data_IF_788037576861
#
_entry.id   IF_788037576861
#
_cell.length_a   1.000
_cell.length_b   1.000
_cell.length_c   1.000
_cell.angle_alpha   90.00
_cell.angle_beta   90.00
_cell.angle_gamma   90.00
#
_symmetry.space_group_name_H-M   'P 1'
#
loop_
_entity.id
_entity.type
_entity.pdbx_description
1 polymer ?
#
# COMPACT_ATOMS: atom_id res chain seq x y z
N UNK A 1 17.20 27.51 -11.50
CA UNK A 1 16.44 28.06 -10.60
C UNK A 1 14.68 27.64 -10.85
N UNK A 2 14.27 28.50 -12.29
CA UNK A 2 12.97 28.10 -12.47
C UNK A 2 12.58 26.37 -12.83
N UNK A 3 13.99 25.90 -13.53
CA UNK A 3 13.76 24.65 -13.88
C UNK A 3 14.15 23.82 -13.00
N UNK A 4 14.69 23.91 -11.78
CA UNK A 4 14.79 22.88 -11.40
C UNK A 4 13.77 22.76 -9.90
N UNK A 5 13.23 24.36 -9.47
CA UNK A 5 11.46 24.15 -8.88
C UNK A 5 10.55 23.84 -9.75
N UNK A 6 10.32 23.68 -11.25
CA UNK A 6 9.78 22.90 -11.83
C UNK A 6 9.62 20.89 -11.21
N UNK A 7 10.88 20.96 -11.42
CA UNK A 7 10.62 19.60 -11.08
C UNK A 7 10.57 19.03 -9.67
N UNK A 8 11.11 19.97 -8.24
CA UNK A 8 10.24 19.71 -7.80
C UNK A 8 8.44 20.10 -7.15
N UNK A 9 8.26 20.94 -7.97
CA UNK A 9 6.89 21.37 -7.85
C UNK A 9 5.95 20.06 -8.71
N UNK A 10 6.46 19.70 -9.44
CA UNK A 10 6.02 18.18 -10.64
C UNK A 10 5.40 17.18 -9.67
N UNK A 11 6.73 16.99 -8.98
CA UNK A 11 7.22 15.88 -8.06
C UNK A 11 6.04 15.88 -7.02
N UNK A 12 6.07 17.33 -6.55
CA UNK A 12 5.48 17.28 -4.83
C UNK A 12 3.91 17.17 -5.66
N UNK A 13 3.19 17.90 -6.90
CA UNK A 13 2.02 18.41 -7.06
C UNK A 13 1.50 15.90 -6.99
N UNK A 14 2.22 15.54 -7.63
CA UNK A 14 1.72 14.17 -7.77
C UNK A 14 1.84 13.46 -6.87
N UNK A 15 2.55 13.24 -5.74
CA UNK A 15 2.77 12.99 -4.56
C UNK A 15 1.44 13.61 -3.41
N UNK A 16 1.09 14.87 -4.09
CA UNK A 16 -0.67 16.05 -3.36
C UNK A 16 -1.44 14.77 -3.80
N UNK A 17 -1.56 14.60 -5.22
CA UNK A 17 -2.67 13.73 -5.56
C UNK A 17 -2.96 12.21 -5.11
N UNK A 18 -1.92 11.82 -4.96
CA UNK A 18 -2.21 10.29 -4.39
C UNK A 18 -2.15 10.73 -2.85
N UNK A 19 -2.13 11.08 -2.17
CA UNK A 19 -1.85 11.50 -0.72
C UNK A 19 -3.33 11.90 -0.48
N UNK A 20 -4.09 12.81 -1.26
CA UNK A 20 -5.35 13.46 -1.17
C UNK A 20 -6.31 12.28 -1.69
N UNK A 21 -6.13 11.84 -2.16
CA UNK A 21 -6.96 10.32 -2.65
C UNK A 21 -6.74 9.51 -1.26
N UNK A 22 -5.96 8.95 -0.83
CA UNK A 22 -5.92 8.49 0.91
C UNK A 22 -6.75 8.47 1.99
N UNK A 23 -6.54 10.00 1.88
CA UNK A 23 -7.63 10.73 2.95
C UNK A 23 -8.97 10.57 2.61
N UNK A 24 -9.31 10.64 0.82
CA UNK A 24 -10.57 10.38 0.68
C UNK A 24 -10.97 9.00 0.68
N UNK A 25 -10.05 8.22 0.47
CA UNK A 25 -10.05 6.97 0.56
C UNK A 25 -10.85 6.23 2.34
N UNK A 26 -10.11 6.90 2.75
CA UNK A 26 -9.93 6.86 4.83
C UNK A 26 -11.51 7.28 4.85
N UNK A 27 -12.02 8.56 4.75
CA UNK A 27 -13.10 9.21 4.84
C UNK A 27 -14.18 8.37 4.04
N UNK A 28 -13.95 7.71 2.71
CA UNK A 28 -15.00 6.94 2.63
C UNK A 28 -15.43 5.72 2.82
N UNK A 29 -14.37 4.96 3.70
CA UNK A 29 -14.68 3.98 4.93
C UNK A 29 -15.73 4.60 5.91
N UNK A 30 -15.35 5.85 6.56
CA UNK A 30 -16.16 6.24 7.60
C UNK A 30 -17.93 6.66 7.08
N UNK A 31 -17.77 6.94 5.80
CA UNK A 31 -19.29 7.52 5.81
C UNK A 31 -20.08 6.27 4.84
N UNK A 32 -19.11 4.93 4.54
CA UNK A 32 -19.40 4.12 3.74
C UNK A 32 -19.93 4.89 2.28
N UNK A 33 -18.73 5.18 1.39
CA UNK A 33 -18.96 5.45 0.15
C UNK A 33 -17.66 4.42 -0.74
N UNK A 34 -17.51 4.38 -1.83
CA UNK A 34 -16.45 3.78 -2.62
C UNK A 34 -15.59 4.79 -3.48
N UNK A 35 -14.07 4.73 -2.72
CA UNK A 35 -13.26 5.93 -3.17
C UNK A 35 -13.37 5.30 -4.74
N UNK A 36 -13.64 4.01 -5.55
CA UNK A 36 -13.09 3.94 -6.68
C UNK A 36 -14.11 4.53 -7.57
N UNK A 37 -15.54 5.08 -7.18
CA UNK A 37 -16.55 6.09 -7.44
C UNK A 37 -16.34 7.25 -7.24
N UNK A 38 -15.87 7.57 -6.51
CA UNK A 38 -15.18 8.94 -5.84
C UNK A 38 -14.39 9.21 -7.11
N UNK A 39 -12.85 8.59 -7.11
CA UNK A 39 -11.72 9.05 -8.18
C UNK A 39 -12.32 8.96 -9.63
N UNK A 40 -13.44 7.95 -10.04
CA UNK A 40 -13.97 8.47 -11.39
C UNK A 40 -14.81 9.88 -11.43
N UNK A 41 -15.51 9.81 -10.68
CA UNK A 41 -16.30 10.80 -10.68
C UNK A 41 -15.32 11.97 -11.12
N UNK A 42 -14.57 11.98 -10.01
CA UNK A 42 -13.59 13.30 -9.93
C UNK A 42 -12.48 13.25 -11.29
N UNK A 43 -12.02 12.31 -11.50
CA UNK A 43 -11.67 11.89 -12.76
C UNK A 43 -12.32 12.59 -13.95
N UNK A 44 -13.67 12.80 -14.07
CA UNK A 44 -14.54 13.17 -15.08
C UNK A 44 -14.02 14.67 -15.25
N UNK A 45 -13.61 15.34 -14.71
CA UNK A 45 -13.12 16.41 -14.52
C UNK A 45 -12.17 16.91 -15.12
N UNK A 46 -11.93 17.26 -16.57
CA UNK A 46 -10.67 17.80 -17.70
C UNK A 46 -9.34 18.56 -16.17
N UNK A 47 -9.52 19.29 -15.78
CA UNK A 47 -8.58 20.18 -14.97
C UNK A 47 -8.11 19.37 -14.03
N UNK A 48 -8.46 18.35 -13.86
CA UNK A 48 -8.01 17.14 -12.25
C UNK A 48 -7.26 16.20 -13.48
N UNK A 49 -7.98 15.53 -14.16
CA UNK A 49 -7.58 14.22 -14.76
C UNK A 49 -7.54 13.36 -14.02
N UNK A 50 -7.62 12.08 -14.69
CA UNK A 50 -7.60 10.20 -14.36
C UNK A 50 -6.47 10.30 -13.32
N UNK A 51 -5.63 10.44 -13.95
CA UNK A 51 -4.24 9.64 -13.02
C UNK A 51 -3.49 10.33 -12.23
N UNK A 52 -2.90 9.78 -11.44
CA UNK A 52 -2.44 9.40 -10.14
C UNK A 52 -3.62 9.77 -8.66
N UNK A 53 -4.66 9.22 -9.37
CA UNK A 53 -5.96 9.31 -7.95
C UNK A 53 -6.18 7.57 -7.90
N UNK A 54 -5.44 6.74 -8.13
CA UNK A 54 -5.45 5.35 -7.23
C UNK A 54 -5.09 5.32 -5.53
N UNK A 55 -6.18 5.35 -4.60
CA UNK A 55 -5.29 5.31 -3.28
C UNK A 55 -4.83 3.82 -2.82
N UNK A 56 -4.19 3.75 -1.92
CA UNK A 56 -3.78 2.81 -1.46
C UNK A 56 -3.06 2.96 0.10
N UNK A 57 -1.64 2.23 0.16
CA UNK A 57 -0.90 2.09 1.56
C UNK A 57 0.29 3.01 1.19
N UNK A 58 0.14 4.72 0.40
CA UNK A 58 0.89 5.61 0.20
C UNK A 58 1.80 5.30 -1.21
N UNK A 59 2.84 6.25 -1.20
CA UNK A 59 3.65 6.08 -1.76
C UNK A 59 4.91 5.97 -1.45
N UNK A 60 5.90 5.74 -2.33
CA UNK A 60 7.13 5.57 -1.63
C UNK A 60 8.18 5.86 -3.06
N UNK A 61 9.72 5.22 -3.31
CA UNK A 61 10.61 5.17 -3.88
C UNK A 61 11.33 6.34 -3.56
N UNK A 62 12.63 6.53 -4.24
CA UNK A 62 13.51 7.45 -4.59
C UNK A 62 12.97 9.06 -4.76
N UNK A 63 11.94 9.21 -5.71
CA UNK A 63 11.69 10.47 -6.07
C UNK A 63 11.21 11.23 -4.71
N UNK A 64 9.75 10.73 -4.92
CA UNK A 64 8.79 11.55 -3.84
C UNK A 64 9.01 11.89 -2.72
N UNK A 65 9.78 10.89 -2.07
CA UNK A 65 9.93 11.31 -0.49
C UNK A 65 10.62 12.45 -0.54
N UNK A 66 11.81 12.34 -1.45
CA UNK A 66 13.57 12.99 -1.53
C UNK A 66 12.79 14.21 -2.16
N UNK A 67 11.97 14.44 -2.73
CA UNK A 67 11.84 15.70 -3.56
C UNK A 67 10.93 16.32 -2.64
N UNK A 68 9.75 16.13 -2.24
CA UNK A 68 8.95 16.80 -1.51
C UNK A 68 9.95 16.70 -0.28
N UNK A 69 10.61 16.09 0.80
CA UNK A 69 11.28 16.76 1.69
C UNK A 69 11.95 17.95 1.33
N UNK A 70 12.59 17.53 0.15
CA UNK A 70 14.04 18.44 -0.10
C UNK A 70 13.39 20.04 -0.50
N UNK A 71 12.26 19.86 -1.35
CA UNK A 71 11.13 21.86 -1.10
C UNK A 71 11.08 22.09 0.13
N UNK A 72 10.19 21.12 1.21
CA UNK A 72 9.93 21.90 2.22
C UNK A 72 11.25 22.65 2.88
N UNK A 73 12.18 21.66 2.93
CA UNK A 73 13.26 21.96 3.34
C UNK A 73 14.04 23.50 2.19
N UNK A 74 13.81 23.54 1.33
CA UNK A 74 14.19 24.65 0.92
C UNK A 74 13.49 25.48 0.92
N UNK A 75 12.26 25.68 1.01
CA UNK A 75 11.60 26.88 1.87
C UNK A 75 12.10 27.37 2.69
N UNK A 76 12.07 26.05 3.87
CA UNK A 76 12.36 26.83 5.11
C UNK A 76 13.66 27.77 5.21
N UNK A 77 14.51 26.72 4.84
CA UNK A 77 15.78 27.86 4.45
C UNK A 77 15.92 28.96 3.53
N UNK A 78 14.76 29.56 2.95
CA UNK A 78 14.35 30.77 2.36
C UNK A 78 13.34 31.34 2.97
N UNK A 79 12.93 31.23 3.80
CA UNK A 79 11.83 31.94 5.31
C UNK A 79 10.31 31.69 4.82
N UNK A 80 10.56 30.40 3.83
CA UNK A 80 8.95 30.22 3.19
C UNK A 80 8.60 29.09 3.74
N UNK A 81 7.47 29.30 4.37
CA UNK A 81 6.76 27.45 5.20
C UNK A 81 5.77 27.17 4.24
N UNK A 82 5.48 25.66 3.75
CA UNK A 82 5.35 24.90 2.63
C UNK A 82 3.98 24.03 3.65
N UNK A 83 3.09 24.31 3.88
CA UNK A 83 1.78 23.77 4.70
C UNK A 83 1.19 22.53 4.18
N UNK A 84 1.22 22.59 2.86
CA UNK A 84 0.02 21.64 2.30
C UNK A 84 1.82 20.53 1.68
N UNK A 85 2.89 20.88 1.96
CA UNK A 85 4.12 20.04 1.43
C UNK A 85 4.54 19.05 2.67
N UNK A 86 4.09 20.02 3.91
CA UNK A 86 4.34 18.73 5.00
C UNK A 86 3.22 18.59 5.26
N UNK A 87 1.59 18.81 5.56
CA UNK A 87 0.65 17.82 5.36
C UNK A 87 0.68 16.44 4.33
N UNK A 88 1.26 16.55 3.29
CA UNK A 88 1.06 15.46 2.53
C UNK A 88 2.16 14.47 3.00
N UNK A 89 3.49 14.49 3.48
CA UNK A 89 4.07 13.90 3.86
C UNK A 89 4.01 13.02 5.44
N UNK A 90 3.24 14.04 6.42
CA UNK A 90 2.71 13.37 7.09
C UNK A 90 1.05 13.03 7.16
N UNK A 91 0.50 12.61 6.08
CA UNK A 91 -0.45 11.79 5.79
C UNK A 91 -0.16 10.43 5.40
N UNK A 92 0.95 10.59 4.32
CA UNK A 92 1.55 9.67 3.52
C UNK A 92 2.52 8.24 4.71
N UNK A 93 3.24 9.06 5.42
CA UNK A 93 3.88 8.46 6.69
C UNK A 93 2.73 7.61 7.50
N UNK A 94 1.80 8.18 8.08
CA UNK A 94 0.19 7.10 8.45
C UNK A 94 0.37 6.33 7.74
N UNK A 95 -0.18 6.62 6.02
CA UNK A 95 -0.82 5.80 5.63
C UNK A 95 -0.26 4.73 5.07
N UNK A 96 1.23 4.64 4.99
CA UNK A 96 1.86 3.38 4.96
C UNK A 96 1.48 2.34 6.23
N UNK A 97 1.34 2.45 7.04
CA UNK A 97 0.45 0.90 8.22
C UNK A 97 -1.24 1.27 8.22
N UNK A 98 -1.83 1.70 7.67
CA UNK A 98 -3.49 1.48 8.18
C UNK A 98 -3.90 0.12 7.84
N UNK A 99 -3.09 -0.30 6.89
CA UNK A 99 -3.51 -1.91 6.97
C UNK A 99 -3.22 -2.41 7.63
N UNK A 100 -2.37 -2.47 8.84
CA UNK A 100 -2.24 -2.83 9.84
C UNK A 100 -3.05 -2.92 10.72
N UNK A 101 -3.92 -1.68 11.19
CA UNK A 101 -5.05 -1.81 11.95
C UNK A 101 -5.91 -2.53 11.77
N UNK A 102 -6.49 -2.33 10.04
CA UNK A 102 -7.29 -3.13 9.61
C UNK A 102 -6.86 -4.82 10.00
N UNK A 103 -5.58 -5.68 9.77
CA UNK A 103 -5.21 -6.72 10.41
C UNK A 103 -5.41 -6.92 11.30
N UNK A 104 -4.95 -5.68 12.60
CA UNK A 104 -5.32 -5.71 13.64
C UNK A 104 -6.93 -5.91 14.42
N UNK A 105 -7.83 -4.94 13.54
CA UNK A 105 -8.98 -5.17 14.13
C UNK A 105 -9.75 -6.44 13.22
N UNK A 106 -9.08 -7.23 12.49
CA UNK A 106 -9.62 -8.37 12.02
C UNK A 106 -9.58 -9.58 13.99
N UNK A 107 -8.32 -9.81 13.72
CA UNK A 107 -7.60 -10.91 14.86
C UNK A 107 -8.09 -10.11 15.98
N UNK A 108 -8.53 -9.38 16.51
CA UNK A 108 -8.33 -8.34 17.36
C UNK A 108 -6.89 -7.96 17.86
N UNK A 109 -6.53 -7.12 19.12
CA UNK A 109 -5.79 -6.16 19.39
C UNK A 109 -4.34 -6.53 19.02
N UNK A 110 -4.46 -8.39 19.49
CA UNK A 110 -2.93 -8.93 19.46
C UNK A 110 -2.70 -9.96 18.07
N UNK A 111 -2.13 -9.96 17.84
CA UNK A 111 -1.14 -10.68 16.40
C UNK A 111 -0.03 -11.50 16.62
N UNK A 112 0.17 -11.10 17.44
CA UNK A 112 1.22 -12.25 17.94
C UNK A 112 1.02 -13.92 17.95
N UNK A 113 2.70 -14.33 17.24
CA UNK A 113 2.31 -15.66 16.68
C UNK A 113 1.03 -15.92 15.29
N UNK A 114 0.73 -14.85 14.66
CA UNK A 114 -0.15 -14.82 13.39
C UNK A 114 1.25 -14.82 12.83
N UNK A 115 1.09 -15.51 11.08
CA UNK A 115 1.62 -15.58 10.10
C UNK A 115 0.85 -15.74 8.83
N UNK A 116 1.46 -14.17 8.35
CA UNK A 116 0.95 -13.49 7.57
C UNK A 116 2.22 -14.04 6.02
N UNK A 117 1.28 -14.50 4.43
CA UNK A 117 1.75 -14.17 3.23
C UNK A 117 2.12 -12.61 2.85
N UNK A 118 3.28 -12.00 2.40
CA UNK A 118 3.26 -10.93 1.60
C UNK A 118 3.67 -10.51 0.05
N UNK A 119 2.42 -10.41 -0.93
CA UNK A 119 2.84 -10.24 -1.92
C UNK A 119 2.90 -8.56 -2.76
N UNK A 120 4.26 -8.58 -2.72
CA UNK A 120 4.99 -7.51 -3.28
C UNK A 120 5.90 -6.62 -2.08
N UNK A 121 7.25 -6.24 -2.58
CA UNK A 121 7.97 -5.53 -1.79
C UNK A 121 8.66 -4.05 -2.29
N UNK A 122 8.76 -4.37 -3.73
CA UNK A 122 9.21 -3.12 -4.16
C UNK A 122 7.74 -2.19 -3.49
N UNK A 123 8.26 -0.52 -4.45
CA UNK A 123 7.65 0.68 -3.71
C UNK A 123 6.49 1.21 -5.28
N UNK A 124 6.71 0.06 -6.46
CA UNK A 124 5.94 0.09 -7.46
C UNK A 124 5.80 -1.51 -7.79
N UNK A 125 5.61 -1.35 -8.86
CA UNK A 125 5.97 -2.15 -9.41
C UNK A 125 6.97 -2.21 -11.34
N UNK A 126 7.66 -3.32 -12.06
CA UNK A 126 8.43 -3.79 -12.73
C UNK A 126 9.90 -2.72 -12.16
N UNK A 127 9.93 -2.74 -10.72
CA UNK A 127 11.13 -2.29 -10.04
C UNK A 127 11.86 -3.09 -8.77
N UNK A 128 12.87 -3.52 -8.99
CA UNK A 128 13.86 -3.95 -7.41
C UNK A 128 13.92 -2.85 -6.32
N UNK A 129 13.43 -1.68 -6.74
CA UNK A 129 13.62 -0.55 -5.79
C UNK A 129 12.70 -0.97 -4.45
N UNK A 130 13.71 -0.81 -2.90
CA UNK A 130 12.98 -0.72 -2.18
C UNK A 130 12.62 0.60 -1.19
N UNK A 131 13.44 1.45 -1.72
CA UNK A 131 13.57 2.52 -0.53
C UNK A 131 12.18 3.55 -0.42
N UNK A 132 11.87 3.99 0.65
CA UNK A 132 10.13 4.20 1.33
C UNK A 132 9.18 3.33 0.62
N UNK A 133 9.52 2.06 0.55
CA UNK A 133 8.37 1.63 -0.05
C UNK A 133 7.66 0.81 1.29
N UNK A 134 6.33 1.15 1.04
CA UNK A 134 5.40 1.11 1.85
C UNK A 134 5.46 0.12 2.59
N UNK A 135 5.40 -1.63 1.71
CA UNK A 135 5.77 -2.96 2.28
C UNK A 135 6.79 -3.11 3.49
N UNK A 136 8.01 -2.05 3.66
CA UNK A 136 9.14 -2.29 4.33
C UNK A 136 8.46 -1.99 6.14
N UNK A 137 7.62 -0.71 6.30
CA UNK A 137 6.83 -0.14 7.20
C UNK A 137 5.68 -1.27 7.75
N UNK A 138 5.18 -2.23 6.76
CA UNK A 138 4.25 -2.83 6.67
C UNK A 138 5.07 -4.24 7.82
N UNK A 139 5.95 -4.63 7.27
CA UNK A 139 7.61 -5.28 7.75
C UNK A 139 7.21 -5.18 9.24
N UNK A 140 8.08 -4.01 9.73
CA UNK A 140 8.52 -3.79 10.75
C UNK A 140 7.70 -3.75 11.56
N UNK A 141 6.27 -2.83 11.28
CA UNK A 141 5.29 -2.64 12.14
C UNK A 141 4.58 -4.19 12.63
N UNK A 142 4.16 -5.24 11.79
CA UNK A 142 3.77 -6.74 12.19
C UNK A 142 4.87 -7.20 12.94
N UNK A 143 6.29 -7.28 12.53
CA UNK A 143 7.36 -7.85 13.34
C UNK A 143 7.32 -7.45 14.59
N UNK A 144 7.23 -6.47 14.92
CA UNK A 144 7.52 -5.62 16.52
C UNK A 144 5.88 -5.66 17.15
N UNK A 145 4.89 -6.64 16.45
CA UNK A 145 3.99 -7.32 17.06
C UNK A 145 4.00 -8.50 17.14
N UNK A 146 4.99 -9.33 16.78
CA UNK A 146 5.31 -10.92 17.00
C UNK A 146 4.22 -11.65 16.13
N UNK A 147 4.30 -10.95 14.91
CA UNK A 147 3.47 -12.02 13.74
C UNK A 147 5.11 -12.01 13.41
N UNK A 148 4.74 -13.63 12.01
CA UNK A 148 5.74 -13.56 10.90
C UNK A 148 5.47 -13.29 10.02
N UNK A 149 6.16 -13.28 9.07
CA UNK A 149 5.90 -13.15 7.18
C UNK A 149 6.42 -13.97 6.39
N UNK A 150 5.79 -14.59 5.13
CA UNK A 150 6.15 -15.06 4.28
C UNK A 150 6.15 -14.06 3.12
N UNK A 151 7.01 -13.41 2.31
CA UNK A 151 6.64 -12.77 1.15
C UNK A 151 7.16 -13.12 -0.19
N UNK A 152 6.71 -12.98 -1.07
CA UNK A 152 6.87 -13.00 -2.65
C UNK A 152 6.96 -11.48 -3.20
N UNK A 153 8.25 -11.35 -3.98
CA UNK A 153 8.24 -10.31 -4.52
C UNK A 153 8.85 -10.57 -6.14
N UNK A 154 8.50 -10.46 -7.24
CA UNK A 154 9.77 -10.97 -8.39
C UNK A 154 11.25 -10.49 -8.85
N UNK A 155 11.34 -9.03 -8.06
CA UNK A 155 12.44 -8.69 -8.45
C UNK A 155 12.90 -8.12 -7.11
N UNK A 156 11.89 -7.66 -6.34
CA UNK A 156 12.76 -7.10 -4.92
C UNK A 156 13.60 -8.18 -3.63
N UNK A 157 13.39 -9.13 -3.78
CA UNK A 157 12.82 -10.02 -2.98
C UNK A 157 14.85 -9.87 -2.23
N UNK A 158 15.76 -9.59 -3.14
CA UNK A 158 17.09 -9.94 -2.72
C UNK A 158 17.74 -8.65 -1.98
N UNK A 159 17.32 -7.05 -2.42
CA UNK A 159 17.04 -5.99 -1.40
C UNK A 159 16.36 -6.30 -0.26
N UNK A 160 15.47 -6.19 -0.08
CA UNK A 160 14.54 -6.77 0.92
C UNK A 160 15.39 -7.52 1.85
N UNK A 161 15.73 -8.80 1.34
CA UNK A 161 16.94 -9.66 2.82
C UNK A 161 18.08 -8.85 2.77
N UNK A 162 18.82 -8.27 1.98
CA UNK A 162 19.74 -7.44 2.46
C UNK A 162 19.46 -6.57 3.62
N UNK A 163 18.19 -5.89 3.46
CA UNK A 163 17.99 -4.84 4.40
C UNK A 163 17.02 -5.45 6.10
N UNK A 164 16.70 -6.48 5.74
CA UNK A 164 15.75 -7.49 6.81
C UNK A 164 16.65 -8.86 7.24
N UNK A 165 17.73 -9.12 6.65
CA UNK A 165 18.08 -10.45 6.85
C UNK A 165 17.28 -11.65 7.10
N UNK A 166 17.22 -12.21 8.34
CA UNK A 166 16.18 -13.64 9.07
C UNK A 166 15.28 -13.40 9.37
N UNK A 167 14.80 -11.70 9.24
CA UNK A 167 13.15 -11.26 10.05
C UNK A 167 12.08 -11.77 9.14
N UNK A 168 12.31 -12.75 8.13
CA UNK A 168 11.33 -12.84 7.49
C UNK A 168 11.54 -13.82 6.54
N UNK A 169 10.59 -15.25 5.95
CA UNK A 169 10.80 -15.77 5.17
C UNK A 169 10.39 -15.29 3.71
N UNK A 170 11.06 -15.85 2.74
CA UNK A 170 10.95 -15.66 0.92
C UNK A 170 10.41 -16.82 0.22
N UNK A 171 9.34 -17.03 -0.90
CA UNK A 171 8.79 -17.82 -0.97
C UNK A 171 9.64 -18.00 -3.05
N UNK A 172 9.28 -19.27 -3.00
CA UNK A 172 9.60 -19.73 -4.53
C UNK A 172 8.81 -18.62 -5.97
N UNK A 173 7.50 -18.67 -5.49
CA UNK A 173 6.58 -18.20 -6.54
C UNK A 173 5.50 -17.59 -5.57
N UNK A 174 4.89 -16.70 -5.57
CA UNK A 174 3.53 -16.00 -5.04
C UNK A 174 2.71 -17.37 -4.29
N UNK A 175 2.54 -18.05 -4.95
CA UNK A 175 1.21 -19.21 -3.89
C UNK A 175 2.11 -19.78 -2.76
N UNK A 176 3.58 -20.21 -2.93
CA UNK A 176 4.21 -20.50 -2.20
C UNK A 176 4.59 -19.82 -0.70
N UNK A 177 4.09 -18.50 -0.81
CA UNK A 177 4.02 -17.06 0.38
C UNK A 177 2.99 -17.52 1.01
N UNK A 178 1.66 -18.26 0.40
CA UNK A 178 0.31 -18.74 1.10
C UNK A 178 0.47 -19.68 1.88
N UNK A 179 1.69 -20.45 1.85
CA UNK A 179 1.32 -22.11 2.50
C UNK A 179 1.28 -21.97 4.26
N UNK A 180 0.13 -22.19 4.36
CA UNK A 180 0.05 -21.89 6.53
C UNK A 180 -0.32 -20.23 6.80
N UNK A 181 -0.26 -19.61 6.02
CA UNK A 181 -0.51 -18.39 6.16
C UNK A 181 -1.67 -17.84 6.95
N UNK A 182 -2.08 -17.16 8.13
CA UNK A 182 -3.41 -17.01 8.70
C UNK A 182 -4.54 -15.93 7.15
N UNK A 183 -3.74 -15.09 6.47
CA UNK A 183 -4.21 -13.99 5.50
C UNK A 183 -2.89 -13.81 4.57
N UNK A 184 -3.36 -12.99 3.74
CA UNK A 184 -2.67 -12.47 2.39
C UNK A 184 -2.96 -10.80 2.27
N UNK A 185 -1.97 -10.48 2.57
CA UNK A 185 -1.31 -9.16 2.35
C UNK A 185 -1.19 -8.90 0.62
N UNK A 186 -1.42 -7.80 0.28
CA UNK A 186 -0.99 -7.16 -1.18
C UNK A 186 -0.10 -5.45 -1.00
N UNK A 187 1.00 -5.90 -0.77
CA UNK A 187 1.65 -4.56 -0.81
C UNK A 187 1.84 -3.95 -2.38
N UNK A 188 2.21 -4.94 -3.49
CA UNK A 188 2.09 -4.05 -4.48
C UNK A 188 1.21 -4.37 -5.33
N UNK A 189 1.60 -3.83 -6.80
CA UNK A 189 0.63 -3.90 -8.09
C UNK A 189 0.48 -4.37 -8.58
N UNK A 190 1.97 -5.71 -8.61
CA UNK A 190 2.34 -6.68 -9.93
C UNK A 190 1.08 -7.21 -10.88
N UNK A 191 1.27 -7.49 -11.79
CA UNK A 191 1.03 -7.69 -12.57
C UNK A 191 0.29 -8.88 -12.43
N UNK A 192 1.41 -9.96 -12.13
CA UNK A 192 1.24 -11.39 -11.86
C UNK A 192 -0.12 -11.86 -10.92
N UNK A 193 -0.27 -10.71 -9.93
CA UNK A 193 -1.26 -10.68 -8.84
C UNK A 193 -2.70 -10.55 -9.30
N UNK A 194 -2.86 -9.60 -10.58
CA UNK A 194 -4.05 -8.94 -11.02
C UNK A 194 -5.17 -10.67 -11.02
N UNK A 195 -4.60 -11.41 -11.45
CA UNK A 195 -5.06 -12.60 -12.48
C UNK A 195 -5.08 -13.62 -11.61
N UNK A 196 -5.23 -13.92 -10.14
CA UNK A 196 -4.52 -15.33 -9.53
C UNK A 196 -5.69 -16.36 -9.78
N UNK A 197 -5.43 -17.48 -9.16
CA UNK A 197 -5.92 -18.95 -8.62
C UNK A 197 -6.83 -18.57 -7.63
N UNK A 198 -7.97 -17.97 -7.73
CA UNK A 198 -8.55 -17.93 -6.13
C UNK A 198 -8.80 -19.29 -5.37
N UNK A 199 -9.13 -20.27 -6.01
CA UNK A 199 -9.29 -21.72 -5.45
C UNK A 199 -7.90 -21.98 -4.85
N UNK A 200 -7.31 -21.60 -5.55
CA UNK A 200 -5.38 -22.15 -5.02
C UNK A 200 -5.15 -21.43 -3.67
N UNK A 201 -5.65 -20.22 -4.17
CA UNK A 201 -5.28 -18.85 -2.84
C UNK A 201 -6.27 -19.46 -1.41
N UNK A 202 -7.58 -19.91 -1.65
CA UNK A 202 -8.86 -20.83 -0.48
C UNK A 202 -7.83 -21.46 0.13
N UNK A 203 -7.30 -22.66 -0.95
CA UNK A 203 -6.50 -23.77 -0.47
C UNK A 203 -5.62 -23.17 0.55
N UNK A 204 -4.72 -23.28 0.17
CA UNK A 204 -3.09 -22.69 1.10
C UNK A 204 -2.89 -21.49 2.48
N UNK A 205 -4.37 -21.10 2.51
CA UNK A 205 -4.22 -20.09 3.30
C UNK A 205 -5.05 -21.03 4.46
N UNK A 206 -5.08 -20.16 5.88
CA UNK A 206 -5.88 -20.93 7.24
C UNK A 206 -7.17 -20.35 6.85
N UNK A 207 -7.40 -19.05 6.64
CA UNK A 207 -8.65 -18.25 6.15
C UNK A 207 -8.64 -17.67 5.28
N UNK A 208 -9.47 -17.75 4.09
CA UNK A 208 -10.11 -16.70 3.49
C UNK A 208 -10.15 -15.34 3.60
N UNK A 209 -8.70 -14.97 4.14
CA UNK A 209 -8.86 -13.03 4.36
C UNK A 209 -7.74 -12.58 3.43
N UNK A 210 -7.87 -11.59 2.84
CA UNK A 210 -7.21 -10.63 1.98
C UNK A 210 -7.16 -9.30 2.73
N UNK A 211 -5.88 -9.03 2.65
CA UNK A 211 -5.87 -7.46 2.68
C UNK A 211 -5.43 -6.94 2.13
N UNK A 212 -5.80 -5.94 1.03
CA UNK A 212 -5.47 -5.58 -0.44
C UNK A 212 -5.25 -4.06 -0.12
N UNK A 213 -4.10 -3.67 -0.10
CA UNK A 213 -3.23 -2.08 0.28
C UNK A 213 -3.33 -1.57 -1.58
N UNK A 214 -3.96 -1.84 -2.60
CA UNK A 214 -3.28 -1.67 -3.95
C UNK A 214 -4.80 -1.91 -4.82
N UNK A 215 -5.91 -2.03 -4.05
CA UNK A 215 -7.31 -2.44 -4.66
C UNK A 215 -6.93 -3.43 -6.15
N UNK A 216 -6.56 -4.34 -6.30
CA UNK A 216 -6.36 -5.36 -7.37
C UNK A 216 -7.74 -6.12 -7.65
N UNK A 217 -8.61 -6.40 -6.32
CA UNK A 217 -9.80 -7.45 -7.09
C UNK A 217 -11.11 -6.37 -6.59
N UNK A 218 -11.91 -6.70 -7.36
CA UNK A 218 -13.39 -6.20 -7.54
C UNK A 218 -14.22 -7.14 -6.27
N UNK A 219 -15.07 -5.94 -5.50
CA UNK A 219 -15.51 -7.04 -4.53
C UNK A 219 -16.82 -7.61 -4.76
N UNK A 220 -17.30 -8.24 -5.93
CA UNK A 220 -18.59 -9.20 -6.16
C UNK A 220 -17.33 -10.30 -6.39
N UNK A 221 -16.46 -10.12 -7.20
CA UNK A 221 -15.77 -11.34 -7.56
C UNK A 221 -15.27 -11.74 -6.08
N UNK A 222 -14.50 -10.97 -4.79
CA UNK A 222 -14.17 -11.39 -3.59
C UNK A 222 -15.23 -12.04 -2.68
N UNK A 223 -16.53 -11.52 -2.66
CA UNK A 223 -17.98 -12.72 -2.48
C UNK A 223 -18.22 -13.54 -2.69
N UNK A 224 -17.77 -13.86 -4.31
CA UNK A 224 -17.92 -15.07 -5.11
C UNK A 224 -17.58 -16.30 -4.53
N UNK A 225 -16.27 -15.68 -4.05
CA UNK A 225 -15.00 -16.65 -3.75
C UNK A 225 -15.36 -16.98 -2.50
N UNK A 226 -16.26 -16.26 -1.34
CA UNK A 226 -16.51 -16.11 0.07
C UNK A 226 -15.24 -15.83 0.55
N UNK A 227 -14.32 -15.07 0.56
CA UNK A 227 -13.08 -14.26 1.10
C UNK A 227 -13.65 -13.01 2.01
N UNK A 228 -13.04 -12.98 3.00
CA UNK A 228 -13.04 -11.39 3.99
C UNK A 228 -12.05 -10.63 3.24
N UNK A 229 -12.47 -9.78 2.47
CA UNK A 229 -11.48 -9.01 1.67
C UNK A 229 -11.78 -7.52 2.56
N UNK A 230 -10.49 -6.85 2.62
CA UNK A 230 -10.43 -5.83 3.18
C UNK A 230 -9.58 -4.92 2.13
N UNK A 231 -9.98 -3.83 1.51
CA UNK A 231 -9.27 -2.69 0.51
C UNK A 231 -9.28 -1.63 1.46
N UNK A 232 -8.72 -0.65 0.22
CA UNK A 232 -8.59 0.77 0.95
C UNK A 232 -9.61 1.64 0.25
N UNK A 233 -10.29 2.34 0.74
CA UNK A 233 -11.77 3.09 0.74
C UNK A 233 -13.04 2.44 0.15
N UNK A 234 -13.24 0.98 0.65
CA UNK A 234 -14.42 0.93 -0.04
C UNK A 234 -15.22 -0.15 0.29
N UNK A 235 -16.06 -0.74 0.68
CA UNK A 235 -16.88 -1.85 1.45
C UNK A 235 -16.22 -2.84 1.99
N UNK A 236 -15.67 -3.59 3.33
CA UNK A 236 -15.09 -4.47 3.49
C UNK A 236 -16.14 -5.69 2.99
N UNK A 237 -15.75 -6.79 1.99
CA UNK A 237 -16.74 -8.05 1.91
C UNK A 237 -16.47 -8.95 2.67
N UNK A 238 -17.14 -9.58 4.00
CA UNK A 238 -17.64 -10.57 4.84
C UNK A 238 -17.29 -11.96 4.25
N UNK A 239 -16.49 -12.43 3.87
CA UNK A 239 -16.94 -14.24 4.11
C UNK A 239 -17.68 -15.25 5.13
#
# INVERSE_FOLDING_TARGET
>A
RSAELTKYAANAILATKITFMNEIANFCEKVGADVDKVRIGMGTDTRIGKRFLFPGIGYGGSCFPKDVQALAKSGGDAGYDFEIIKSVMDVNERQKTTLTDKIKNHYGSSIKGKHFAMWGLAFKPDTDDIREAPALYMIDALLAQGASICAFDPEAMANVKERVGDGIDFAEDEYGALNGADALIIATEWAEFRTPDFARIAKSLANKVIFDGRNLYDLDVMTQHGFTYYSVGRNTVKG
#
